data_IF_869013260264
#
_entry.id   IF_869013260264
#
_cell.length_a   1.000
_cell.length_b   1.000
_cell.length_c   1.000
_cell.angle_alpha   90.00
_cell.angle_beta   90.00
_cell.angle_gamma   90.00
#
_symmetry.space_group_name_H-M   'P 1'
#
loop_
_entity.id
_entity.type
_entity.pdbx_description
1 polymer ?
#
# COMPACT_ATOMS: atom_id res chain seq x y z
N UNK A 1 3.27 2.76 0.66
CA UNK A 1 4.65 3.85 -0.12
C UNK A 1 2.97 4.25 -1.10
N UNK A 2 2.08 3.14 -1.34
CA UNK A 2 1.19 4.08 -2.33
C UNK A 2 0.23 5.20 -2.12
N UNK A 3 0.65 5.73 -0.76
CA UNK A 3 -0.43 6.26 0.33
C UNK A 3 0.20 7.99 -0.89
N UNK A 4 1.19 8.22 -0.75
CA UNK A 4 2.01 9.37 -1.21
C UNK A 4 1.61 9.91 -2.09
N UNK A 5 1.74 9.07 -3.15
CA UNK A 5 1.73 9.02 -4.35
C UNK A 5 -0.11 9.24 -4.74
N UNK A 6 -0.82 8.82 -4.46
CA UNK A 6 -1.92 8.69 -4.62
C UNK A 6 -2.62 10.54 -4.01
N UNK A 7 -2.34 10.90 -2.95
CA UNK A 7 -2.21 12.48 -1.82
C UNK A 7 -1.52 13.36 -3.39
N UNK A 8 -0.28 12.71 -3.62
CA UNK A 8 0.40 14.25 -4.73
C UNK A 8 -0.72 14.85 -5.86
N UNK A 9 -1.43 13.53 -6.33
CA UNK A 9 -2.32 13.83 -7.41
C UNK A 9 -3.80 14.21 -6.89
N UNK A 10 -3.69 14.48 -5.90
CA UNK A 10 -5.41 15.04 -5.54
C UNK A 10 -6.28 13.80 -4.87
N UNK A 11 -5.84 12.92 -5.47
CA UNK A 11 -7.11 11.54 -4.84
C UNK A 11 -7.71 11.30 -3.33
N UNK A 12 -8.50 11.78 -2.93
CA UNK A 12 -8.84 10.91 -1.20
C UNK A 12 -8.33 9.60 -1.31
N UNK A 13 -7.28 9.03 -0.12
CA UNK A 13 -6.64 8.41 -0.50
C UNK A 13 -6.87 7.56 1.51
N UNK A 14 -7.44 6.14 1.60
CA UNK A 14 -7.62 5.15 2.52
C UNK A 14 -6.52 4.81 2.62
N UNK A 15 -5.49 4.46 3.80
CA UNK A 15 -4.59 3.77 3.87
C UNK A 15 -5.34 2.41 5.33
N UNK A 16 -4.68 1.28 4.68
CA UNK A 16 -5.44 0.21 5.58
C UNK A 16 -3.90 -0.26 6.12
N UNK A 17 -3.72 -0.77 7.12
CA UNK A 17 -2.54 -1.39 7.77
C UNK A 17 -3.23 -2.64 8.74
N UNK A 18 -2.07 -3.29 9.49
CA UNK A 18 -1.87 -4.51 10.32
C UNK A 18 -1.93 -3.52 11.97
N UNK A 19 -1.84 -2.59 12.11
CA UNK A 19 -1.52 -2.01 13.61
C UNK A 19 -2.08 -0.57 13.36
N UNK A 20 -2.24 -0.01 14.61
CA UNK A 20 -2.51 1.61 14.63
C UNK A 20 -1.34 2.54 14.23
N UNK A 21 -0.19 2.22 14.61
CA UNK A 21 1.28 2.67 14.64
C UNK A 21 1.55 2.56 13.06
N UNK A 22 1.26 1.61 12.58
CA UNK A 22 1.31 1.90 11.04
C UNK A 22 0.49 2.20 10.47
N UNK A 23 -1.04 2.36 10.44
CA UNK A 23 -1.80 3.36 10.08
C UNK A 23 -2.02 5.04 10.44
N UNK A 24 -1.32 5.23 11.37
CA UNK A 24 -0.69 6.62 11.75
C UNK A 24 0.14 6.79 10.87
N UNK A 25 1.06 6.13 10.45
CA UNK A 25 1.67 6.48 9.19
C UNK A 25 1.43 6.79 8.18
N UNK A 26 0.27 5.96 7.66
CA UNK A 26 -0.41 6.07 6.62
C UNK A 26 -1.06 7.69 6.21
N UNK A 27 -1.34 7.97 7.37
CA UNK A 27 -2.20 9.43 7.83
C UNK A 27 -1.12 10.39 8.19
N UNK A 28 0.35 10.33 8.71
CA UNK A 28 1.48 11.34 8.27
C UNK A 28 1.78 11.15 6.99
N UNK A 29 1.60 10.36 6.35
CA UNK A 29 2.03 10.29 4.52
C UNK A 29 0.97 11.37 3.80
N UNK A 30 -0.33 11.91 4.59
CA UNK A 30 -0.90 12.40 3.46
C UNK A 30 -2.63 11.26 3.16
N UNK A 31 -3.14 10.29 4.19
CA UNK A 31 -4.12 9.80 4.11
C UNK A 31 -5.32 10.16 4.51
N UNK A 32 -6.19 10.68 4.00
CA UNK A 32 -7.64 11.09 4.37
C UNK A 32 -8.20 10.25 5.78
N UNK A 33 -8.17 8.97 5.53
CA UNK A 33 -8.63 7.85 6.19
C UNK A 33 -7.48 7.05 6.70
N UNK A 34 -7.05 6.36 8.03
CA UNK A 34 -6.42 5.35 8.25
C UNK A 34 -6.99 4.23 8.84
N UNK A 35 -6.67 3.23 8.70
CA UNK A 35 -7.78 1.73 9.27
C UNK A 35 -6.59 0.83 9.66
N UNK A 36 -6.45 0.14 11.34
CA UNK A 36 -6.31 -1.03 11.06
C UNK A 36 -7.47 -1.88 11.17
N UNK A 37 -6.89 -3.07 10.07
CA UNK A 37 -7.79 -3.73 9.48
C UNK A 37 -7.71 -5.22 10.03
N UNK A 38 -6.97 -5.19 11.63
CA UNK A 38 -6.80 -5.92 12.46
C UNK A 38 -7.93 -6.22 13.90
N UNK A 39 -7.66 -4.83 13.92
CA UNK A 39 -8.89 -4.14 15.14
C UNK A 39 -10.37 -3.41 14.61
N UNK A 40 -10.54 -3.64 13.16
CA UNK A 40 -11.88 -2.88 12.41
C UNK A 40 -12.46 -3.55 11.69
N UNK A 41 -13.54 -3.48 11.07
CA UNK A 41 -13.79 -4.26 9.77
C UNK A 41 -13.33 -3.08 8.43
N UNK A 42 -12.85 -3.79 7.95
CA UNK A 42 -11.94 -2.75 6.78
C UNK A 42 -13.04 -2.42 5.56
N UNK A 43 -14.01 -3.58 5.43
CA UNK A 43 -15.06 -2.89 4.48
C UNK A 43 -16.08 -1.72 4.86
N UNK A 44 -16.26 -2.04 6.41
CA UNK A 44 -17.37 -0.97 6.77
C UNK A 44 -16.67 -0.07 7.18
N UNK A 45 -15.69 0.28 7.39
CA UNK A 45 -15.02 1.30 7.95
C UNK A 45 -15.06 2.10 6.00
N UNK A 46 -14.01 1.48 4.83
CA UNK A 46 -14.23 2.14 3.96
C UNK A 46 -15.55 2.66 3.66
N UNK A 47 -16.94 1.51 3.39
CA UNK A 47 -18.29 2.46 3.17
C UNK A 47 -18.70 3.46 4.15
N UNK A 48 -18.15 3.65 5.24
CA UNK A 48 -18.68 4.88 5.93
C UNK A 48 -17.80 6.25 5.58
N UNK A 49 -16.35 5.71 5.73
CA UNK A 49 -15.73 6.95 4.78
C UNK A 49 -16.63 7.50 3.49
N UNK A 50 -16.80 6.56 2.33
CA UNK A 50 -17.06 6.79 0.67
C UNK A 50 -18.94 6.63 0.62
N UNK A 51 -19.37 7.27 2.32
CA UNK A 51 -20.71 7.37 1.99
C UNK A 51 -21.57 6.33 1.35
N UNK A 52 -21.07 4.87 1.29
CA UNK A 52 -21.46 3.87 0.56
C UNK A 52 -20.99 3.65 -0.85
N UNK A 53 -20.28 4.24 -1.71
CA UNK A 53 -20.10 4.51 -2.68
C UNK A 53 -18.81 2.97 -2.71
N UNK A 54 -17.89 2.68 -2.05
CA UNK A 54 -17.24 2.60 -2.14
C UNK A 54 -15.97 2.60 -2.93
N UNK A 55 -14.68 2.58 -3.06
CA UNK A 55 -13.45 3.13 -3.54
C UNK A 55 -13.86 2.97 -4.91
N UNK A 56 -12.90 3.81 -5.85
CA UNK A 56 -12.75 3.69 -7.12
C UNK A 56 -11.46 2.90 -7.76
N UNK A 57 -10.56 2.93 -7.15
CA UNK A 57 -9.06 2.71 -6.97
C UNK A 57 -8.92 1.77 -5.85
N UNK A 58 -8.78 0.44 -5.70
CA UNK A 58 -7.93 -0.68 -4.62
C UNK A 58 -6.76 -0.65 -4.92
N UNK A 59 -5.43 -0.20 -4.78
CA UNK A 59 -4.21 -0.84 -5.04
C UNK A 59 -4.00 -1.96 -3.99
N UNK A 60 -3.11 -2.83 -4.22
CA UNK A 60 -2.29 -3.41 -3.60
C UNK A 60 -1.51 -4.19 -3.94
N UNK A 61 -0.27 -4.44 -3.34
CA UNK A 61 1.27 -5.30 -3.25
C UNK A 61 1.15 -6.42 -2.39
N UNK A 62 0.76 -6.75 -1.87
CA UNK A 62 0.71 -7.21 -0.55
C UNK A 62 0.04 -9.35 -0.98
N UNK A 63 -1.15 -8.99 -1.43
CA UNK A 63 -1.95 -10.02 -1.72
C UNK A 63 -2.46 -11.03 -0.15
N UNK A 64 -2.99 -9.92 0.82
CA UNK A 64 -2.72 -11.03 1.81
C UNK A 64 -4.00 -11.75 2.11
N UNK A 65 -4.45 -12.69 2.21
CA UNK A 65 -5.62 -13.95 1.77
C UNK A 65 -6.81 -13.61 2.75
N UNK A 66 -6.37 -12.85 3.66
CA UNK A 66 -7.52 -12.40 4.97
C UNK A 66 -7.84 -11.32 4.71
N UNK A 67 -7.20 -10.23 4.19
CA UNK A 67 -7.41 -8.73 3.68
C UNK A 67 -7.97 -8.60 2.81
N UNK A 68 -7.28 -8.81 1.66
CA UNK A 68 -7.81 -8.78 0.12
C UNK A 68 -9.36 -8.86 -0.12
N UNK A 69 -9.95 -10.14 0.50
CA UNK A 69 -11.04 -10.28 -0.17
C UNK A 69 -11.85 -8.93 0.26
N UNK A 70 -11.54 -8.64 1.96
CA UNK A 70 -12.43 -7.50 2.38
C UNK A 70 -12.78 -6.34 1.75
N UNK A 71 -11.07 -6.16 1.16
CA UNK A 71 -10.88 -4.69 0.28
C UNK A 71 -11.35 -4.57 -1.02
N UNK A 72 -11.68 -5.95 -1.53
CA UNK A 72 -12.12 -6.01 -2.75
C UNK A 72 -13.44 -5.79 -2.65
N UNK A 73 -14.14 -6.13 -1.74
CA UNK A 73 -15.93 -5.91 -1.54
C UNK A 73 -15.92 -4.69 -1.45
N UNK A 74 -14.65 -3.81 -0.70
CA UNK A 74 -15.29 -2.46 -1.04
C UNK A 74 -14.99 -1.41 -2.35
N UNK A 75 -14.79 -1.91 -3.31
CA UNK A 75 -14.34 -1.59 -4.39
C UNK A 75 -16.14 -1.22 -5.11
N UNK A 76 -16.15 -0.06 -5.50
CA UNK A 76 -17.59 0.59 -6.10
C UNK A 76 -17.89 0.24 -7.12
N UNK A 77 -18.64 0.70 -7.84
CA UNK A 77 -19.16 0.43 -8.88
C UNK A 77 -18.38 1.02 -10.19
N UNK A 78 -17.87 0.56 -11.56
CA UNK A 78 -16.82 0.83 -12.48
C UNK A 78 -15.41 0.95 -11.59
N UNK A 79 -15.00 0.32 -10.93
CA UNK A 79 -14.11 0.40 -9.85
C UNK A 79 -12.58 -0.25 -10.40
N UNK A 80 -12.05 -0.45 -9.98
CA UNK A 80 -10.40 -1.09 -10.07
C UNK A 80 -9.63 -1.73 -9.08
N UNK A 81 -9.06 -3.08 -9.31
CA UNK A 81 -8.26 -3.89 -8.29
C UNK A 81 -6.87 -3.69 -9.01
N UNK A 82 -5.68 -2.77 -8.90
CA UNK A 82 -4.33 -2.91 -9.17
C UNK A 82 -3.38 -3.41 -8.44
N UNK A 83 -2.88 -4.60 -8.78
CA UNK A 83 -2.19 -5.16 -8.07
C UNK A 83 -0.30 -5.12 -9.01
N UNK A 84 0.55 -4.44 -7.73
CA UNK A 84 1.76 -4.84 -7.92
C UNK A 84 2.78 -5.27 -7.37
N UNK A 85 2.15 -6.68 -6.54
CA UNK A 85 3.31 -7.47 -5.73
C UNK A 85 2.54 -8.52 -5.14
N UNK A 86 3.14 -9.11 -4.36
CA UNK A 86 2.14 -10.65 -4.14
C UNK A 86 3.38 -10.97 -2.95
N UNK A 87 3.90 -10.30 -2.17
CA UNK A 87 4.52 -10.49 -0.31
C UNK A 87 3.57 -11.10 0.60
N UNK A 88 2.49 -11.38 0.58
CA UNK A 88 1.98 -12.56 1.07
C UNK A 88 1.40 -14.29 0.80
N UNK A 89 2.13 -14.21 -0.57
CA UNK A 89 1.97 -15.31 -1.41
C UNK A 89 0.94 -15.23 -2.43
N UNK A 90 1.16 -15.98 -3.52
CA UNK A 90 0.30 -15.91 -5.50
C UNK A 90 -1.25 -16.34 -5.18
N UNK A 91 -1.21 -16.49 -3.85
CA UNK A 91 -3.05 -17.11 -3.80
C UNK A 91 -4.32 -16.71 -3.28
N UNK A 92 -5.47 -15.49 -4.05
CA UNK A 92 -6.03 -14.79 -3.19
C UNK A 92 -7.14 -15.14 -3.98
N UNK A 93 -8.18 -15.37 -2.44
CA UNK A 93 -9.32 -15.70 -2.96
C UNK A 93 -10.59 -14.30 -3.88
N UNK A 94 -11.20 -14.35 -4.65
CA UNK A 94 -11.96 -12.88 -4.57
C UNK A 94 -13.34 -13.49 -4.69
N UNK A 95 -14.41 -12.51 -5.39
CA UNK A 95 -16.00 -12.88 -5.06
C UNK A 95 -16.47 -12.26 -6.29
N UNK A 96 -16.33 -13.28 -7.43
CA UNK A 96 -16.46 -13.29 -9.08
C UNK A 96 -18.00 -12.43 -8.64
N UNK A 97 -18.94 -12.74 -8.12
CA UNK A 97 -20.71 -11.98 -8.16
C UNK A 97 -20.26 -10.43 -7.92
N UNK A 98 -19.52 -10.35 -6.86
CA UNK A 98 -19.09 -9.14 -7.03
C UNK A 98 -18.24 -8.37 -7.94
N UNK A 99 -17.25 -8.96 -8.41
CA UNK A 99 -16.95 -8.70 -9.50
C UNK A 99 -17.65 -8.17 -10.94
N UNK A 100 -18.55 -9.13 -11.28
CA UNK A 100 -19.20 -8.72 -12.12
C UNK A 100 -20.62 -8.21 -12.52
N UNK A 101 -21.12 -8.01 -10.96
CA UNK A 101 -22.10 -6.94 -10.34
C UNK A 101 -21.60 -5.43 -10.30
N UNK A 102 -20.88 -4.91 -9.87
CA UNK A 102 -20.12 -3.68 -9.57
C UNK A 102 -19.19 -3.68 -10.93
N UNK A 103 -18.78 -3.91 -11.58
CA UNK A 103 -18.07 -4.04 -13.48
C UNK A 103 -16.88 -3.85 -12.90
N UNK A 104 -16.23 -4.55 -11.87
CA UNK A 104 -14.59 -3.77 -11.47
C UNK A 104 -13.70 -5.02 -12.38
N UNK A 105 -12.70 -3.79 -13.03
CA UNK A 105 -11.26 -4.12 -13.70
C UNK A 105 -10.67 -4.91 -12.71
N UNK A 106 -9.61 -6.07 -12.66
CA UNK A 106 -8.54 -6.16 -12.14
C UNK A 106 -6.92 -5.72 -13.36
N UNK A 107 -6.01 -5.02 -12.81
CA UNK A 107 -4.76 -4.89 -13.18
C UNK A 107 -3.84 -4.93 -12.69
N UNK A 108 -3.28 -5.86 -13.48
CA UNK A 108 -1.87 -6.08 -13.29
C UNK A 108 -0.98 -5.32 -13.54
N UNK A 109 0.10 -5.28 -12.51
CA UNK A 109 1.19 -3.82 -12.64
C UNK A 109 2.83 -4.27 -12.51
N UNK A 110 3.46 -5.05 -13.36
CA UNK A 110 4.73 -5.40 -13.34
C UNK A 110 6.02 -4.38 -12.83
N UNK A 111 6.31 -4.64 -11.74
CA UNK A 111 7.80 -3.76 -11.51
C UNK A 111 8.03 -2.40 -12.00
N UNK A 112 8.60 -1.83 -12.41
CA UNK A 112 8.87 -0.44 -13.00
C UNK A 112 8.71 -0.16 -14.78
N UNK A 113 8.28 0.92 -14.73
CA UNK A 113 8.64 1.17 -16.36
C UNK A 113 9.28 2.72 -16.79
N UNK A 114 10.33 2.68 -17.00
CA UNK A 114 11.58 3.60 -17.72
C UNK A 114 11.00 4.81 -16.98
N UNK A 115 9.89 5.47 -18.01
CA UNK A 115 9.58 6.62 -17.98
C UNK A 115 9.02 6.95 -16.93
N UNK A 116 8.37 6.19 -15.63
CA UNK A 116 7.84 5.96 -14.15
C UNK A 116 8.77 6.41 -13.20
N UNK A 117 10.34 6.01 -13.40
CA UNK A 117 10.92 5.73 -12.97
C UNK A 117 11.78 7.61 -12.99
N UNK A 118 12.01 8.08 -13.49
CA UNK A 118 12.33 9.21 -14.03
C UNK A 118 11.49 10.25 -13.28
N UNK A 119 10.16 10.05 -13.68
CA UNK A 119 8.84 10.89 -12.98
C UNK A 119 9.21 10.46 -11.08
N UNK A 120 8.87 9.85 -10.54
CA UNK A 120 9.42 9.28 -9.06
C UNK A 120 10.90 10.26 -8.79
N UNK A 121 12.23 9.85 -9.48
CA UNK A 121 12.94 11.14 -9.13
C UNK A 121 12.29 12.33 -9.31
N UNK A 122 11.92 13.10 -10.24
CA UNK A 122 11.38 14.20 -10.37
C UNK A 122 10.11 14.87 -9.28
N UNK A 123 9.89 13.69 -8.95
CA UNK A 123 8.49 14.30 -7.70
C UNK A 123 9.21 14.29 -6.44
N UNK A 124 10.60 13.06 -5.96
CA UNK A 124 11.07 12.77 -4.96
C UNK A 124 12.33 14.26 -5.11
N UNK A 125 12.37 14.76 -6.53
CA UNK A 125 13.70 16.40 -6.09
C UNK A 125 12.97 17.31 -5.66
N UNK A 126 11.46 17.56 -5.88
CA UNK A 126 10.52 18.26 -5.62
C UNK A 126 10.02 18.23 -4.51
N UNK A 127 10.39 17.64 -3.74
CA UNK A 127 10.18 17.14 -2.24
C UNK A 127 8.00 16.37 -1.97
N UNK A 128 7.93 16.37 -3.30
CA UNK A 128 6.33 15.83 -3.43
C UNK A 128 6.52 14.15 -2.74
N UNK A 129 7.42 13.30 -2.97
CA UNK A 129 7.71 11.98 -2.63
C UNK A 129 8.52 12.17 -1.37
N UNK A 130 8.20 11.35 -0.30
CA UNK A 130 9.63 11.12 0.64
C UNK A 130 9.77 9.74 0.84
N UNK A 131 10.93 9.02 0.99
CA UNK A 131 10.93 8.10 1.09
C UNK A 131 10.90 7.95 2.81
N UNK A 132 9.98 6.76 3.32
CA UNK A 132 9.98 6.10 4.93
C UNK A 132 10.85 5.41 5.17
N UNK A 133 12.22 5.72 5.88
CA UNK A 133 13.55 5.24 6.26
C UNK A 133 13.33 5.16 7.71
N UNK A 134 13.85 3.93 7.97
CA UNK A 134 13.42 3.39 9.33
C UNK A 134 14.73 3.55 9.90
N UNK A 135 16.03 3.27 9.10
CA UNK A 135 17.12 3.25 9.74
C UNK A 135 18.38 2.89 8.37
N UNK A 136 19.23 3.61 8.89
CA UNK A 136 20.22 3.44 7.78
C UNK A 136 21.74 2.38 8.59
N UNK A 137 22.26 1.14 8.24
CA UNK A 137 22.93 0.17 8.38
C UNK A 137 24.27 0.47 7.60
N UNK A 138 25.24 0.25 8.19
CA UNK A 138 26.31 -0.36 7.50
C UNK A 138 26.17 -1.73 6.06
N UNK A 139 26.71 -1.71 5.62
CA UNK A 139 26.60 -2.77 4.12
C UNK A 139 27.15 -4.09 5.16
N UNK A 140 28.57 -4.46 5.93
CA UNK A 140 28.46 -5.29 7.00
C UNK A 140 27.64 -5.99 8.09
N UNK A 141 26.36 -5.19 8.01
CA UNK A 141 25.13 -5.04 8.46
C UNK A 141 23.82 -5.44 7.83
N UNK A 142 23.81 -6.13 6.72
CA UNK A 142 22.93 -7.03 5.96
C UNK A 142 22.42 -7.66 6.44
N UNK A 143 23.02 -8.79 6.64
CA UNK A 143 22.75 -10.04 7.93
C UNK A 143 21.49 -9.39 8.60
N UNK A 144 21.53 -8.59 9.63
CA UNK A 144 21.04 -7.59 10.60
C UNK A 144 19.91 -6.92 9.93
N UNK A 145 19.83 -6.57 8.99
CA UNK A 145 18.93 -5.80 7.87
C UNK A 145 17.33 -6.89 7.13
N UNK A 146 17.89 -8.26 6.60
CA UNK A 146 17.17 -8.83 6.82
C UNK A 146 16.40 -9.80 7.45
N UNK A 147 17.08 -9.75 8.86
CA UNK A 147 16.83 -10.38 9.99
C UNK A 147 15.10 -9.35 10.59
N UNK A 148 15.62 -8.24 10.27
CA UNK A 148 14.82 -6.68 10.65
C UNK A 148 13.38 -6.93 10.05
N UNK A 149 13.86 -7.45 8.35
CA UNK A 149 12.42 -6.87 7.75
C UNK A 149 11.83 -8.04 8.02
N UNK A 150 12.31 -9.40 8.13
CA UNK A 150 11.79 -11.13 7.86
C UNK A 150 10.70 -10.70 9.94
N UNK A 151 11.27 -10.30 10.80
CA UNK A 151 10.84 -9.95 11.65
C UNK A 151 9.37 -9.11 11.95
N UNK A 152 9.13 -8.48 10.84
CA UNK A 152 8.08 -6.98 10.39
C UNK A 152 8.84 -6.10 11.60
N UNK A 153 9.49 -5.95 12.07
CA UNK A 153 9.99 -4.93 13.27
C UNK A 153 10.16 -3.27 12.07
N UNK A 154 9.95 -3.27 11.08
CA UNK A 154 10.81 -2.40 10.17
C UNK A 154 9.51 -1.50 10.15
N UNK A 155 9.43 -0.10 10.36
CA UNK A 155 8.44 0.88 9.95
C UNK A 155 8.83 1.37 8.66
N UNK A 156 9.31 1.14 7.07
CA UNK A 156 9.63 1.62 6.32
C UNK A 156 10.72 1.01 5.43
N UNK A 157 12.10 1.34 5.27
CA UNK A 157 13.14 1.11 4.55
C UNK A 157 14.34 0.99 5.55
N UNK A 158 15.08 -0.47 5.33
CA UNK A 158 16.26 0.02 5.83
C UNK A 158 17.25 0.16 4.46
N UNK A 159 18.46 1.13 5.03
CA UNK A 159 19.50 1.69 3.51
C UNK A 159 20.54 0.78 4.21
N UNK A 160 21.45 0.37 3.35
CA UNK A 160 22.51 -0.48 3.38
C UNK A 160 23.19 0.80 2.99
N UNK A 161 23.81 1.35 3.86
CA UNK A 161 25.44 2.38 3.22
C UNK A 161 26.70 1.28 3.39
N UNK A 162 26.90 1.36 1.97
CA UNK A 162 28.11 1.05 1.76
C UNK A 162 29.95 1.86 1.99
N UNK A 163 29.77 3.17 2.26
CA UNK A 163 30.49 3.93 2.75
C UNK A 163 30.98 3.94 4.06
N UNK A 164 29.71 2.88 4.84
CA UNK A 164 29.88 3.00 6.37
C UNK A 164 30.89 1.99 6.84
N UNK A 165 31.57 1.91 7.17
CA UNK A 165 32.59 0.65 8.06
C UNK A 165 31.87 -0.14 9.22
#
# INVERSE_FOLDING_TARGET
MGVVVDAVIGAKVIAAAGSDERAEIGRALGADCAINYNARDLHAEVMAFTGGKGVDVLYDNIANPKVLPQAFRAIGFDGRLVTAGAHAGPNVSIDFAHLYHKRITIKGRPGYHPPDVAKCFAAAADGKVKAQIDRILPLSRAAKAHRLVESGEVSGKIVLDPTRG
#
